data_IF_375174104441
#
_entry.id   IF_375174104441
#
_cell.length_a   1.000
_cell.length_b   1.000
_cell.length_c   1.000
_cell.angle_alpha   90.00
_cell.angle_beta   90.00
_cell.angle_gamma   90.00
#
_symmetry.space_group_name_H-M   'P 1'
#
loop_
_entity.id
_entity.type
_entity.pdbx_description
1 polymer ?
#
# COMPACT_ATOMS: atom_id res chain seq x y z
N UNK A 1 36.59 -1.59 -53.24
CA UNK A 1 37.29 -0.72 -53.23
C UNK A 1 37.32 0.22 -52.77
N UNK A 2 38.44 -0.05 -52.07
CA UNK A 2 40.03 0.85 -52.10
C UNK A 2 39.29 2.50 -52.33
N UNK A 3 39.26 3.14 -51.62
CA UNK A 3 40.03 4.07 -50.30
C UNK A 3 40.59 5.40 -50.95
N UNK A 4 41.16 6.05 -50.03
CA UNK A 4 42.40 7.77 -50.30
C UNK A 4 41.08 8.87 -50.12
N UNK A 5 41.63 10.02 -49.69
CA UNK A 5 42.79 10.50 -49.19
C UNK A 5 42.09 12.06 -48.56
N UNK A 6 42.76 12.20 -47.25
CA UNK A 6 43.66 13.28 -46.43
C UNK A 6 42.46 14.67 -46.88
N UNK A 7 42.54 15.63 -45.48
CA UNK A 7 43.60 16.01 -44.93
C UNK A 7 43.81 17.61 -45.03
N UNK A 8 44.03 18.63 -44.64
CA UNK A 8 44.72 19.74 -43.80
C UNK A 8 44.36 20.67 -42.88
N UNK A 9 44.77 21.06 -41.93
CA UNK A 9 44.58 21.78 -40.72
C UNK A 9 45.27 23.45 -41.14
N UNK A 10 44.42 24.71 -40.25
CA UNK A 10 45.28 25.87 -40.15
C UNK A 10 44.69 26.54 -38.70
N UNK A 11 45.89 26.56 -37.98
CA UNK A 11 46.09 26.74 -36.88
C UNK A 11 46.90 28.47 -36.73
N UNK A 12 46.52 29.38 -35.29
CA UNK A 12 47.30 30.27 -35.54
C UNK A 12 47.07 32.19 -35.90
N UNK A 13 47.28 32.80 -35.00
CA UNK A 13 47.55 33.00 -34.25
C UNK A 13 47.59 34.62 -33.39
N UNK A 14 48.05 34.70 -32.10
CA UNK A 14 47.68 36.34 -31.58
C UNK A 14 48.94 36.67 -32.01
N UNK A 15 48.88 38.38 -31.81
CA UNK A 15 49.90 39.48 -31.19
C UNK A 15 49.34 40.61 -32.00
N UNK A 16 49.10 41.96 -31.52
CA UNK A 16 49.89 42.49 -30.40
C UNK A 16 50.51 43.97 -31.00
N UNK A 17 50.41 44.94 -29.85
CA UNK A 17 51.04 46.50 -30.08
C UNK A 17 49.97 47.96 -29.54
N UNK A 18 50.54 48.39 -28.64
CA UNK A 18 51.25 49.19 -28.01
C UNK A 18 51.28 50.62 -28.28
N UNK A 19 51.91 51.84 -27.91
CA UNK A 19 51.56 52.22 -26.51
C UNK A 19 51.27 53.74 -26.59
N UNK A 20 50.78 54.53 -25.42
CA UNK A 20 51.58 55.13 -24.47
C UNK A 20 50.95 56.73 -24.34
N UNK A 21 51.02 57.21 -23.46
CA UNK A 21 52.01 57.31 -21.83
C UNK A 21 50.98 58.27 -20.83
N UNK A 22 51.22 58.03 -19.76
CA UNK A 22 51.84 59.12 -18.63
C UNK A 22 50.69 59.91 -18.03
N UNK A 23 50.71 59.85 -16.44
CA UNK A 23 50.83 59.94 -15.44
C UNK A 23 50.64 60.26 -14.20
N UNK A 24 50.73 60.11 -13.01
CA UNK A 24 49.45 60.55 -11.75
C UNK A 24 49.48 59.47 -10.79
N UNK A 25 50.11 59.33 -9.40
CA UNK A 25 50.10 58.74 -8.41
C UNK A 25 49.66 59.32 -6.96
N UNK A 26 48.31 58.65 -6.94
CA UNK A 26 48.40 59.06 -5.32
C UNK A 26 48.03 57.76 -4.49
N UNK A 27 48.52 57.50 -3.28
CA UNK A 27 48.45 56.75 -2.18
C UNK A 27 47.68 56.75 -1.22
N UNK A 28 46.44 55.61 -0.87
CA UNK A 28 45.53 55.49 0.37
C UNK A 28 44.55 55.19 0.09
N UNK A 29 43.89 54.38 1.20
CA UNK A 29 44.09 53.67 2.24
C UNK A 29 43.45 52.38 2.45
N UNK A 30 43.73 51.33 3.17
CA UNK A 30 42.91 49.80 3.61
C UNK A 30 41.14 50.23 3.33
N UNK A 31 40.42 49.39 2.74
CA UNK A 31 39.23 49.23 3.05
C UNK A 31 39.39 47.29 2.72
N UNK A 32 38.56 47.42 4.01
CA UNK A 32 38.81 45.64 3.73
C UNK A 32 37.35 45.30 3.06
N UNK A 33 37.02 45.38 1.75
CA UNK A 33 35.47 45.16 1.65
C UNK A 33 35.39 43.18 1.41
N UNK A 34 34.59 43.00 2.91
CA UNK A 34 33.70 41.70 2.98
C UNK A 34 33.21 41.63 2.20
N UNK A 35 33.54 40.80 1.34
CA UNK A 35 32.00 40.57 0.12
C UNK A 35 31.10 39.97 1.08
N UNK A 36 30.18 40.49 1.45
CA UNK A 36 29.23 39.96 2.41
C UNK A 36 28.33 39.20 1.13
N UNK A 37 28.32 38.08 0.54
CA UNK A 37 27.57 37.04 -0.03
C UNK A 37 26.90 36.90 0.57
N UNK A 38 25.55 37.84 0.44
CA UNK A 38 24.13 37.28 0.50
C UNK A 38 24.26 35.76 0.15
N UNK A 39 23.80 35.12 1.26
CA UNK A 39 23.20 33.38 1.24
C UNK A 39 21.88 34.23 0.38
N UNK A 40 20.87 33.87 -0.25
CA UNK A 40 20.03 33.40 -0.49
C UNK A 40 19.41 32.49 -0.22
N UNK A 41 18.38 32.98 0.89
CA UNK A 41 17.75 31.72 1.80
C UNK A 41 17.18 30.98 0.86
N UNK A 42 17.09 29.97 0.82
CA UNK A 42 16.25 28.75 -0.03
C UNK A 42 15.03 28.74 0.44
N UNK A 43 13.96 28.35 -0.60
CA UNK A 43 12.71 28.74 0.32
C UNK A 43 12.43 27.60 1.37
N UNK A 44 12.22 27.96 2.16
CA UNK A 44 11.77 26.52 3.22
C UNK A 44 10.45 26.06 2.96
N UNK A 45 10.77 24.55 2.65
CA UNK A 45 9.88 23.60 2.73
C UNK A 45 8.87 24.07 3.28
N UNK A 46 7.60 23.88 3.28
CA UNK A 46 5.95 24.05 3.74
C UNK A 46 6.16 22.48 4.45
N UNK A 47 6.09 23.05 5.79
CA UNK A 47 5.78 22.42 7.13
C UNK A 47 4.71 21.06 7.02
N UNK A 48 5.19 20.14 7.10
CA UNK A 48 5.07 18.61 6.77
C UNK A 48 3.91 18.34 8.20
N UNK A 49 3.11 17.80 7.95
CA UNK A 49 2.24 16.79 9.38
C UNK A 49 1.38 15.62 8.59
N UNK A 50 2.26 14.79 9.12
CA UNK A 50 1.93 13.23 8.61
C UNK A 50 1.15 12.44 10.06
N UNK A 51 -0.17 11.83 9.80
CA UNK A 51 -0.19 10.61 11.09
C UNK A 51 -0.75 9.70 10.22
N UNK A 52 -0.18 8.45 10.50
CA UNK A 52 -0.29 6.92 9.99
C UNK A 52 -1.66 6.08 11.48
N UNK A 53 -1.71 5.37 11.40
CA UNK A 53 -2.67 4.27 11.94
C UNK A 53 -3.52 3.12 11.64
N UNK A 54 -3.11 1.80 12.27
CA UNK A 54 -3.45 0.83 11.99
C UNK A 54 -4.91 0.81 12.65
N UNK A 55 -5.76 0.71 11.70
CA UNK A 55 -7.29 0.43 11.65
C UNK A 55 -7.88 -0.75 12.37
N UNK A 56 -8.52 -0.57 13.47
CA UNK A 56 -9.29 -1.96 13.70
C UNK A 56 -10.29 -2.36 13.31
N UNK A 57 -10.38 -2.49 12.09
CA UNK A 57 -11.79 -2.74 11.21
C UNK A 57 -12.57 -3.56 11.96
N UNK A 58 -12.04 -4.83 12.77
CA UNK A 58 -12.67 -5.77 13.41
C UNK A 58 -12.36 -5.72 15.19
N UNK A 59 -13.56 -5.82 15.93
CA UNK A 59 -13.55 -5.96 17.11
C UNK A 59 -14.17 -7.04 17.90
N UNK A 60 -13.27 -7.55 18.89
CA UNK A 60 -14.06 -8.96 19.61
C UNK A 60 -14.82 -8.54 20.89
N UNK A 61 -15.38 -9.01 21.25
CA UNK A 61 -16.49 -8.41 22.38
C UNK A 61 -15.94 -8.71 23.60
N UNK A 62 -15.58 -7.51 24.60
CA UNK A 62 -15.50 -7.63 25.45
C UNK A 62 -13.90 -7.15 25.40
N UNK A 63 -13.43 -7.31 24.50
CA UNK A 63 -12.03 -6.41 24.24
C UNK A 63 -12.16 -5.35 24.31
N UNK A 64 -10.88 -4.20 25.19
CA UNK A 64 -10.61 -3.06 25.33
C UNK A 64 -9.86 -2.81 23.93
N UNK A 65 -10.72 -1.49 23.10
CA UNK A 65 -10.34 -0.97 21.77
C UNK A 65 -9.54 0.10 22.35
N UNK A 66 -8.33 0.50 21.70
CA UNK A 66 -7.56 1.69 21.71
C UNK A 66 -7.11 2.03 20.28
N UNK A 67 -7.35 3.58 19.72
CA UNK A 67 -6.88 3.79 18.54
C UNK A 67 -5.55 4.87 18.88
N UNK A 68 -4.61 4.21 17.79
CA UNK A 68 -3.01 4.72 18.21
C UNK A 68 -2.52 5.18 16.95
N UNK A 69 -1.67 6.42 16.83
CA UNK A 69 -1.17 6.94 15.73
C UNK A 69 0.18 7.18 15.83
N UNK A 70 0.72 7.20 14.87
CA UNK A 70 2.66 7.56 14.59
C UNK A 70 1.91 8.99 14.33
N UNK A 71 2.53 10.02 14.52
CA UNK A 71 2.06 11.73 14.22
C UNK A 71 3.66 11.58 13.66
N UNK A 72 4.10 12.67 12.36
CA UNK A 72 5.15 13.04 12.09
C UNK A 72 5.23 14.58 11.58
N UNK A 73 6.15 15.24 12.82
CA UNK A 73 6.27 16.43 12.27
C UNK A 73 7.62 16.73 11.25
N UNK A 74 7.61 17.62 10.37
CA UNK A 74 8.52 17.53 9.62
C UNK A 74 8.26 19.63 9.66
N UNK A 75 10.40 19.77 10.29
CA UNK A 75 10.25 20.72 9.53
C UNK A 75 11.26 20.99 8.39
N UNK A 76 11.12 21.90 7.25
CA UNK A 76 11.58 20.91 6.16
C UNK A 76 13.14 21.39 5.88
N UNK A 77 13.65 20.54 6.79
CA UNK A 77 15.61 19.75 6.96
C UNK A 77 15.27 18.00 7.53
N UNK A 78 15.39 17.64 6.82
CA UNK A 78 15.10 16.27 6.83
C UNK A 78 15.75 15.36 8.10
N UNK A 79 17.16 15.89 8.06
CA UNK A 79 18.51 15.62 9.32
C UNK A 79 17.98 16.05 10.39
N UNK A 80 16.99 16.94 10.92
CA UNK A 80 16.50 17.18 11.72
C UNK A 80 15.41 16.63 12.15
N UNK A 81 13.95 16.54 11.43
CA UNK A 81 12.93 16.00 11.70
C UNK A 81 12.92 14.76 12.12
N UNK A 82 14.36 13.80 11.64
CA UNK A 82 14.17 12.00 12.01
C UNK A 82 14.74 12.25 13.92
N UNK A 83 14.98 12.45 14.24
CA UNK A 83 15.37 13.08 16.17
C UNK A 83 14.78 13.99 17.03
N UNK A 84 13.64 14.81 16.06
CA UNK A 84 12.99 15.50 17.48
C UNK A 84 11.85 14.72 17.37
N UNK A 85 11.38 14.72 18.65
CA UNK A 85 9.97 14.54 18.88
C UNK A 85 8.89 15.33 18.41
N UNK A 86 7.66 14.85 17.56
CA UNK A 86 6.90 15.47 16.99
C UNK A 86 5.75 16.47 18.19
N UNK A 87 6.08 18.04 18.44
CA UNK A 87 5.03 18.56 19.05
C UNK A 87 3.42 18.36 18.92
N UNK A 88 2.97 17.10 18.57
CA UNK A 88 1.72 17.31 17.86
C UNK A 88 0.42 17.10 19.12
N UNK A 89 -0.67 17.61 19.48
CA UNK A 89 -1.98 17.76 20.32
C UNK A 89 -3.15 16.85 18.92
N UNK A 90 -3.46 15.91 19.58
CA UNK A 90 -4.92 15.60 18.74
C UNK A 90 -6.11 15.09 19.48
N UNK A 91 -7.33 15.00 18.46
CA UNK A 91 -8.39 14.62 19.24
C UNK A 91 -8.73 13.34 18.47
N UNK A 92 -9.02 12.42 19.00
CA UNK A 92 -10.23 11.14 18.42
C UNK A 92 -11.81 11.75 19.05
N UNK A 93 -12.25 11.22 17.51
CA UNK A 93 -14.24 11.57 17.65
C UNK A 93 -14.16 10.27 17.38
N UNK A 94 -15.09 9.65 18.26
CA UNK A 94 -15.98 8.42 17.67
C UNK A 94 -17.07 8.18 18.32
N UNK A 95 -18.29 7.31 17.32
CA UNK A 95 -19.57 6.85 17.58
C UNK A 95 -20.02 5.78 17.65
N UNK A 96 -20.80 5.20 18.07
CA UNK A 96 -21.49 4.09 17.75
C UNK A 96 -22.32 4.10 16.64
N UNK A 97 -22.09 3.15 15.85
CA UNK A 97 -22.83 2.65 14.34
C UNK A 97 -22.08 3.57 13.19
N UNK A 98 -23.03 4.25 12.38
CA UNK A 98 -22.74 5.60 11.52
C UNK A 98 -23.55 6.93 11.75
N UNK A 99 -24.20 6.61 12.61
CA UNK A 99 -25.15 7.86 13.10
C UNK A 99 -24.76 8.59 13.99
N UNK A 100 -25.58 9.82 14.32
CA UNK A 100 -25.50 10.84 15.41
C UNK A 100 -24.21 11.53 15.16
N UNK A 101 -23.74 12.08 16.50
CA UNK A 101 -22.47 13.15 17.46
C UNK A 101 -21.55 12.14 17.78
N UNK A 102 -20.62 12.50 17.47
CA UNK A 102 -19.09 11.98 17.71
C UNK A 102 -18.76 12.96 19.12
N UNK A 103 -18.55 11.80 20.02
CA UNK A 103 -17.97 11.73 21.26
C UNK A 103 -16.36 12.04 21.11
N UNK A 104 -15.76 13.17 22.06
CA UNK A 104 -14.48 13.83 21.56
C UNK A 104 -13.93 13.19 22.50
N UNK A 105 -12.02 12.81 22.37
CA UNK A 105 -11.27 12.02 23.75
C UNK A 105 -9.99 12.55 23.04
N UNK A 106 -9.52 13.15 23.53
CA UNK A 106 -8.16 13.73 23.66
C UNK A 106 -7.27 12.61 23.32
N UNK A 107 -6.18 12.81 22.68
CA UNK A 107 -5.14 11.47 22.65
C UNK A 107 -4.33 12.11 23.21
N UNK A 108 -3.40 11.30 23.85
CA UNK A 108 -2.86 11.22 25.07
C UNK A 108 -1.28 10.41 24.77
N UNK A 109 -0.17 10.90 24.72
CA UNK A 109 1.27 10.23 24.18
C UNK A 109 1.85 9.39 25.54
N UNK A 110 1.76 8.40 24.98
CA UNK A 110 1.99 7.02 25.71
C UNK A 110 3.79 7.17 25.03
N UNK A 111 4.56 7.55 25.90
CA UNK A 111 6.09 7.80 26.18
C UNK A 111 6.89 6.35 25.94
N UNK A 112 6.30 5.16 26.24
CA UNK A 112 6.88 4.12 26.47
C UNK A 112 6.74 3.42 24.95
N UNK A 113 5.81 3.42 24.30
CA UNK A 113 5.51 3.19 22.77
C UNK A 113 6.70 3.36 21.72
N UNK A 114 7.03 2.65 20.98
CA UNK A 114 8.15 2.65 19.56
C UNK A 114 7.37 2.85 18.77
N UNK A 115 5.83 2.76 18.12
CA UNK A 115 5.16 3.15 17.34
C UNK A 115 3.45 3.68 18.06
N UNK A 116 3.18 4.06 17.56
CA UNK A 116 1.47 4.11 18.01
C UNK A 116 1.52 5.33 18.82
N UNK A 117 2.23 6.23 19.27
CA UNK A 117 2.83 7.02 19.97
C UNK A 117 1.20 7.93 20.55
N UNK A 118 0.52 8.09 20.07
CA UNK A 118 -0.54 9.19 20.12
C UNK A 118 -2.29 8.00 20.27
N UNK A 119 -2.56 7.91 21.54
CA UNK A 119 -3.39 6.89 22.35
C UNK A 119 -4.58 7.23 22.29
N UNK A 120 -5.62 7.12 22.18
CA UNK A 120 -7.29 7.00 22.87
C UNK A 120 -8.22 5.91 22.75
N UNK A 121 -8.69 5.63 24.19
CA UNK A 121 -9.42 4.57 24.82
C UNK A 121 -11.06 4.62 24.04
N UNK A 122 -11.29 3.94 23.38
CA UNK A 122 -12.86 3.44 23.21
C UNK A 122 -13.60 3.46 24.01
N UNK A 123 -14.58 4.33 24.81
CA UNK A 123 -15.50 3.93 25.76
C UNK A 123 -16.57 2.38 25.37
N UNK A 124 -15.98 1.41 26.07
CA UNK A 124 -16.66 0.29 26.17
C UNK A 124 -17.74 0.09 25.63
N UNK A 125 -19.43 1.58 25.78
CA UNK A 125 -20.55 1.35 25.07
C UNK A 125 -20.37 1.71 23.90
N UNK A 126 -19.55 2.82 23.04
CA UNK A 126 -19.17 2.33 21.99
C UNK A 126 -18.54 1.65 20.99
N UNK A 127 -17.00 1.30 21.98
CA UNK A 127 -17.08 -0.15 21.24
C UNK A 127 -17.70 -1.40 21.17
N UNK A 128 -18.71 -1.58 21.95
CA UNK A 128 -19.44 -2.71 22.44
C UNK A 128 -20.48 -2.27 21.55
N UNK A 129 -20.48 -1.55 20.67
CA UNK A 129 -22.28 -1.29 20.11
C UNK A 129 -22.36 -2.70 18.93
N UNK A 130 -23.52 -2.85 19.18
CA UNK A 130 -24.09 -3.97 17.37
C UNK A 130 -23.62 -3.70 16.33
N UNK A 131 -23.85 -2.42 16.23
CA UNK A 131 -23.45 -1.81 14.57
C UNK A 131 -21.96 -1.25 14.75
N UNK A 132 -21.42 -1.32 15.45
CA UNK A 132 -20.07 -1.07 15.34
C UNK A 132 -19.57 0.20 15.88
N UNK A 133 -18.54 0.88 15.71
CA UNK A 133 -18.21 2.39 15.57
C UNK A 133 -17.75 3.37 14.42
N UNK A 134 -18.02 4.26 14.20
CA UNK A 134 -16.90 5.14 13.25
C UNK A 134 -16.19 5.98 13.81
N UNK A 135 -15.10 6.69 13.34
CA UNK A 135 -14.28 7.38 14.07
C UNK A 135 -13.43 7.94 13.02
N UNK A 136 -12.56 9.41 13.75
CA UNK A 136 -11.57 10.05 13.24
C UNK A 136 -10.79 10.50 13.89
N UNK A 137 -10.02 10.71 13.72
CA UNK A 137 -9.13 12.02 14.52
C UNK A 137 -8.49 13.13 13.92
N UNK A 138 -8.12 14.18 14.44
CA UNK A 138 -7.52 15.31 14.10
C UNK A 138 -6.08 15.71 14.97
N UNK A 139 -5.28 15.75 14.37
CA UNK A 139 -3.71 16.67 15.05
C UNK A 139 -3.43 17.49 14.62
N UNK A 140 -2.82 18.52 15.18
CA UNK A 140 -2.71 19.65 15.07
C UNK A 140 -0.94 19.93 15.42
N UNK A 141 -0.01 20.36 14.87
CA UNK A 141 1.97 20.64 14.90
C UNK A 141 1.25 22.00 15.68
N UNK A 142 2.01 21.91 17.38
CA UNK A 142 2.45 22.76 18.10
C UNK A 142 3.38 24.49 17.71
N UNK A 143 4.17 23.93 16.87
CA UNK A 143 5.53 24.97 16.35
C UNK A 143 4.41 25.48 14.72
N UNK A 144 3.72 24.83 14.15
CA UNK A 144 3.68 25.30 12.40
C UNK A 144 2.34 25.79 13.01
N UNK A 145 1.50 25.29 13.79
CA UNK A 145 -0.33 24.93 13.60
C UNK A 145 -1.09 24.24 12.64
N UNK A 146 -0.03 23.59 11.73
CA UNK A 146 -1.01 22.70 10.24
C UNK A 146 -1.72 21.80 11.45
N UNK A 147 -3.07 21.68 10.74
CA UNK A 147 -3.87 20.83 11.11
C UNK A 147 -4.60 19.66 10.01
N UNK A 148 -4.58 18.33 10.29
CA UNK A 148 -4.30 17.13 9.57
C UNK A 148 -5.80 16.77 9.98
N UNK A 149 -6.64 15.65 9.50
CA UNK A 149 -7.71 14.38 9.83
C UNK A 149 -6.95 13.01 9.33
N UNK A 150 -7.01 12.40 9.79
CA UNK A 150 -6.76 10.51 9.74
C UNK A 150 -8.44 10.14 10.26
N UNK A 151 -8.55 9.15 8.77
CA UNK A 151 -8.72 9.16 7.58
C UNK A 151 -8.78 11.20 7.01
N UNK A 152 -8.35 11.52 5.56
CA UNK A 152 -9.07 13.19 5.16
C UNK A 152 -10.33 12.91 4.90
N UNK A 153 -10.81 14.20 5.06
CA UNK A 153 -12.43 14.43 5.43
C UNK A 153 -13.40 13.83 6.76
N UNK A 154 -12.65 13.67 7.41
CA UNK A 154 -13.04 13.29 8.95
C UNK A 154 -14.63 13.25 8.93
N UNK A 155 -14.86 14.27 9.82
CA UNK A 155 -16.61 13.30 10.39
C UNK A 155 -17.22 13.12 8.71
N UNK A 156 -17.07 13.45 7.53
CA UNK A 156 -17.65 13.06 6.10
C UNK A 156 -17.33 11.79 5.27
N UNK A 157 -16.25 11.33 6.18
CA UNK A 157 -15.61 10.14 5.96
C UNK A 157 -14.97 9.31 7.12
N UNK A 158 -15.37 8.75 7.89
CA UNK A 158 -14.98 8.39 9.37
C UNK A 158 -14.70 6.75 8.91
N UNK A 159 -13.37 6.47 9.25
CA UNK A 159 -13.60 4.87 9.42
C UNK A 159 -14.25 4.27 10.48
N UNK A 160 -14.57 2.88 9.76
CA UNK A 160 -15.31 2.27 10.91
C UNK A 160 -14.99 0.98 11.23
N UNK A 161 -15.02 0.61 12.29
CA UNK A 161 -15.11 -0.72 12.78
C UNK A 161 -15.98 -1.66 12.87
N UNK A 162 -16.07 -2.86 12.76
CA UNK A 162 -17.30 -3.49 12.81
C UNK A 162 -16.95 -4.67 14.15
N UNK A 163 -18.04 -4.56 14.44
CA UNK A 163 -17.57 -6.14 15.72
C UNK A 163 -17.87 -7.36 15.20
N UNK A 164 -17.03 -8.22 15.25
CA UNK A 164 -16.68 -10.06 15.44
C UNK A 164 -17.76 -9.97 15.72
N UNK A 165 -18.62 -10.86 14.73
CA UNK A 165 -19.77 -11.49 15.30
C UNK A 165 -19.07 -12.73 15.77
N UNK A 166 -19.48 -14.31 15.47
CA UNK A 166 -19.14 -15.28 16.10
C UNK A 166 -17.86 -15.81 15.98
N UNK A 167 -17.04 -15.28 16.68
CA UNK A 167 -15.37 -15.88 16.95
C UNK A 167 -15.33 -17.26 17.22
N UNK A 168 -14.65 -18.04 16.92
CA UNK A 168 -14.20 -19.58 17.42
C UNK A 168 -12.89 -19.50 17.92
N UNK A 169 -12.37 -19.76 18.53
CA UNK A 169 -10.90 -20.27 19.02
C UNK A 169 -10.49 -21.53 18.53
N UNK A 170 -9.53 -21.32 17.12
CA UNK A 170 -9.10 -22.51 16.64
C UNK A 170 -7.52 -22.66 17.49
N UNK A 171 -7.40 -23.73 18.20
CA UNK A 171 -5.88 -24.27 18.71
C UNK A 171 -5.37 -24.75 17.65
N UNK A 172 -4.10 -24.01 17.18
CA UNK A 172 -3.71 -24.83 16.30
C UNK A 172 -2.37 -26.06 17.05
N UNK A 173 -2.74 -26.21 18.31
CA UNK A 173 -1.48 -26.82 19.08
C UNK A 173 -0.03 -26.23 18.71
N UNK A 174 0.78 -27.13 19.22
CA UNK A 174 2.30 -27.43 18.78
C UNK A 174 2.16 -27.74 17.92
N UNK A 175 2.68 -26.61 16.66
CA UNK A 175 3.67 -26.25 15.87
C UNK A 175 5.33 -26.41 15.92
N UNK A 176 6.23 -27.56 15.68
CA UNK A 176 7.26 -27.26 14.88
C UNK A 176 7.31 -26.65 13.66
N UNK A 177 7.39 -25.41 13.96
CA UNK A 177 7.96 -24.36 12.17
C UNK A 177 9.69 -24.68 11.93
N UNK A 178 9.82 -24.94 10.68
CA UNK A 178 11.37 -25.33 10.05
C UNK A 178 11.82 -26.80 10.27
N UNK A 179 10.86 -27.75 10.24
CA UNK A 179 10.77 -28.98 10.31
C UNK A 179 9.94 -29.35 8.81
N UNK A 180 10.50 -28.77 7.80
CA UNK A 180 10.24 -29.18 6.13
C UNK A 180 10.14 -30.76 5.83
N UNK A 181 9.20 -31.59 5.57
CA UNK A 181 9.12 -33.16 5.08
C UNK A 181 9.10 -32.64 4.07
N UNK A 182 9.34 -34.07 3.05
CA UNK A 182 9.56 -33.71 1.38
C UNK A 182 8.05 -33.91 1.45
N UNK A 183 7.41 -33.39 0.20
CA UNK A 183 6.23 -33.64 -0.09
C UNK A 183 5.80 -35.38 -0.77
N UNK A 184 5.22 -35.90 -0.27
CA UNK A 184 4.58 -36.78 -0.80
C UNK A 184 4.16 -37.21 -2.23
N UNK A 185 4.34 -36.44 -2.79
CA UNK A 185 3.17 -36.27 -3.97
C UNK A 185 3.34 -34.60 -4.77
N UNK A 186 3.42 -34.83 -6.47
CA UNK A 186 3.59 -33.28 -7.17
C UNK A 186 1.36 -33.53 -7.76
N UNK A 187 0.68 -32.70 -7.08
CA UNK A 187 -0.73 -32.79 -7.64
C UNK A 187 -0.99 -32.25 -8.96
N UNK A 188 -0.06 -31.81 -9.68
CA UNK A 188 0.07 -30.89 -11.02
C UNK A 188 0.87 -30.63 -10.96
N UNK A 189 1.41 -30.44 -12.62
CA UNK A 189 2.34 -29.57 -13.19
C UNK A 189 1.90 -28.85 -14.68
N UNK A 190 2.42 -27.63 -14.62
CA UNK A 190 2.29 -27.11 -16.10
C UNK A 190 3.40 -26.56 -16.83
N UNK A 191 3.65 -26.78 -17.70
CA UNK A 191 4.48 -26.17 -18.27
C UNK A 191 4.79 -24.65 -18.36
N UNK A 192 5.79 -23.63 -18.77
CA UNK A 192 5.65 -22.21 -19.08
C UNK A 192 5.53 -22.33 -20.53
N UNK A 193 4.93 -21.16 -20.81
CA UNK A 193 4.61 -20.78 -22.34
C UNK A 193 3.29 -20.62 -23.37
N UNK A 194 3.44 -20.01 -24.07
CA UNK A 194 1.92 -19.67 -24.56
C UNK A 194 0.98 -20.62 -25.50
N UNK A 195 1.19 -21.89 -24.99
CA UNK A 195 0.08 -22.69 -25.71
C UNK A 195 -0.86 -22.92 -24.32
N UNK A 196 -1.73 -23.68 -25.30
CA UNK A 196 -3.03 -24.03 -24.53
C UNK A 196 -3.38 -24.50 -23.55
N UNK A 197 -2.34 -25.19 -23.03
CA UNK A 197 -2.17 -26.11 -21.74
C UNK A 197 -1.00 -25.31 -20.73
N UNK A 198 -0.03 -24.50 -21.39
CA UNK A 198 1.12 -23.92 -20.63
C UNK A 198 0.09 -22.52 -20.02
N UNK A 199 1.51 -22.37 -18.73
CA UNK A 199 0.33 -21.06 -18.11
C UNK A 199 2.02 -20.08 -18.29
N UNK A 200 1.33 -18.85 -18.72
CA UNK A 200 2.20 -17.72 -19.24
C UNK A 200 3.30 -17.20 -18.01
N UNK A 201 4.38 -16.46 -18.49
CA UNK A 201 5.05 -15.78 -17.61
C UNK A 201 4.84 -14.53 -18.00
N UNK A 202 4.92 -13.34 -16.64
CA UNK A 202 4.56 -11.98 -17.04
C UNK A 202 6.02 -11.32 -16.76
N UNK A 203 6.51 -10.45 -17.66
CA UNK A 203 8.00 -9.88 -17.83
C UNK A 203 8.59 -10.61 -18.63
N UNK A 204 9.22 -10.07 -19.72
CA UNK A 204 9.79 -11.48 -20.39
C UNK A 204 11.33 -12.25 -19.92
N UNK A 205 11.99 -13.48 -20.71
CA UNK A 205 13.18 -14.16 -20.39
C UNK A 205 14.24 -13.70 -19.60
N UNK A 206 14.30 -12.18 -19.42
CA UNK A 206 15.52 -11.40 -18.94
C UNK A 206 15.26 -10.87 -17.83
N UNK A 207 13.75 -10.79 -17.46
CA UNK A 207 13.31 -10.42 -15.92
C UNK A 207 12.93 -11.18 -15.07
N UNK A 208 13.09 -11.55 -14.08
CA UNK A 208 12.73 -12.45 -12.89
C UNK A 208 10.97 -12.69 -13.73
N UNK A 209 10.85 -13.98 -14.15
CA UNK A 209 9.37 -14.06 -14.91
C UNK A 209 8.67 -14.44 -13.12
N UNK A 210 7.14 -13.96 -13.45
CA UNK A 210 6.02 -14.03 -12.59
C UNK A 210 4.91 -14.77 -13.19
N UNK A 211 4.99 -16.32 -12.91
CA UNK A 211 3.94 -16.72 -13.43
C UNK A 211 2.77 -16.70 -12.73
N UNK A 212 1.74 -17.52 -13.15
CA UNK A 212 0.10 -17.65 -12.70
C UNK A 212 0.57 -18.09 -11.09
N UNK A 213 0.10 -17.11 -10.68
CA UNK A 213 0.95 -16.90 -9.35
C UNK A 213 -0.32 -17.22 -8.22
N UNK A 214 -1.39 -16.97 -8.56
CA UNK A 214 -2.65 -17.65 -7.64
C UNK A 214 -3.57 -19.02 -8.27
N UNK A 215 -3.65 -19.96 -7.35
CA UNK A 215 -4.58 -21.06 -7.43
C UNK A 215 -5.45 -21.35 -6.23
N UNK A 216 -6.46 -22.10 -6.65
CA UNK A 216 -7.10 -22.97 -5.64
C UNK A 216 -7.71 -24.04 -6.23
N UNK A 217 -7.60 -25.02 -4.80
CA UNK A 217 -8.24 -26.15 -4.85
C UNK A 217 -9.62 -26.79 -4.51
N UNK A 218 -10.42 -26.88 -4.82
CA UNK A 218 -11.48 -27.62 -4.16
C UNK A 218 -11.24 -28.66 -3.61
N UNK A 219 -13.15 -28.98 -3.06
CA UNK A 219 -12.54 -30.20 -2.75
C UNK A 219 -12.56 -31.75 -3.01
N UNK A 220 -12.63 -31.87 -4.56
CA UNK A 220 -11.98 -32.77 -5.32
C UNK A 220 -10.32 -33.38 -5.37
N UNK A 221 -10.05 -32.05 -5.36
CA UNK A 221 -8.30 -31.95 -5.53
C UNK A 221 -8.34 -31.30 -6.85
N UNK A 222 -9.41 -31.04 -7.52
CA UNK A 222 -8.99 -30.10 -8.53
C UNK A 222 -8.12 -28.71 -8.22
N UNK A 223 -6.95 -28.67 -8.99
CA UNK A 223 -6.26 -27.08 -8.82
C UNK A 223 -6.92 -26.28 -9.92
N UNK A 224 -7.30 -25.02 -9.90
CA UNK A 224 -7.75 -24.02 -10.83
C UNK A 224 -6.42 -23.17 -10.68
N UNK A 225 -5.83 -22.70 -11.56
CA UNK A 225 -4.51 -21.67 -11.95
C UNK A 225 -5.26 -20.56 -12.52
N UNK A 226 -4.71 -19.64 -12.09
CA UNK A 226 -5.28 -17.67 -12.39
C UNK A 226 -3.89 -17.65 -13.46
N UNK A 227 -3.60 -17.94 -14.88
CA UNK A 227 -3.13 -17.44 -15.75
C UNK A 227 -2.92 -15.97 -16.29
N UNK A 228 -2.66 -14.97 -16.22
CA UNK A 228 -3.10 -13.87 -15.96
C UNK A 228 -2.70 -13.01 -17.10
N UNK A 229 -1.38 -13.60 -17.72
CA UNK A 229 -0.99 -13.61 -18.67
C UNK A 229 -1.66 -13.52 -20.14
N UNK A 230 -2.54 -15.05 -19.96
CA UNK A 230 -3.76 -15.39 -21.30
C UNK A 230 -5.01 -14.87 -20.63
N UNK A 231 -4.69 -14.24 -19.83
CA UNK A 231 -6.15 -13.72 -19.33
C UNK A 231 -7.45 -14.90 -19.19
N UNK A 232 -6.79 -15.89 -18.63
CA UNK A 232 -7.91 -17.07 -18.37
C UNK A 232 -7.61 -18.19 -17.30
N UNK A 233 -8.70 -18.89 -16.83
CA UNK A 233 -8.16 -19.97 -16.15
C UNK A 233 -7.93 -21.26 -16.76
N UNK A 234 -6.81 -22.13 -15.75
CA UNK A 234 -6.68 -23.13 -16.53
C UNK A 234 -7.32 -24.16 -15.25
N UNK A 235 -8.13 -25.28 -15.29
CA UNK A 235 -8.48 -26.80 -14.38
C UNK A 235 -7.71 -27.75 -14.18
N UNK A 236 -7.09 -27.78 -13.62
CA UNK A 236 -6.31 -29.69 -13.75
C UNK A 236 -7.17 -30.56 -12.87
N UNK A 237 -7.59 -31.61 -13.49
CA UNK A 237 -7.56 -32.94 -12.39
C UNK A 237 -6.65 -33.55 -11.81
N UNK A 238 -6.54 -34.16 -10.74
CA UNK A 238 -5.48 -34.88 -10.07
C UNK A 238 -4.63 -35.59 -11.35
N UNK A 239 -3.67 -35.40 -11.66
CA UNK A 239 -2.94 -36.07 -12.93
C UNK A 239 -3.27 -36.24 -14.56
N UNK A 240 -4.38 -35.47 -14.45
CA UNK A 240 -4.93 -36.16 -15.51
C UNK A 240 -4.73 -34.57 -16.67
N UNK A 241 -3.75 -33.78 -16.31
CA UNK A 241 -3.58 -32.29 -16.99
C UNK A 241 -4.62 -31.29 -16.87
N UNK A 242 -4.53 -30.39 -17.69
CA UNK A 242 -5.95 -29.67 -18.11
C UNK A 242 -7.15 -30.03 -18.47
N UNK A 243 -7.86 -29.82 -17.39
CA UNK A 243 -9.35 -29.98 -18.18
C UNK A 243 -10.70 -28.96 -18.69
N UNK A 244 -10.49 -27.91 -18.07
CA UNK A 244 -11.06 -26.96 -18.84
C UNK A 244 -10.09 -25.53 -18.78
N UNK A 245 -10.50 -24.86 -19.52
CA UNK A 245 -9.79 -23.47 -19.55
C UNK A 245 -10.93 -22.36 -20.16
N UNK A 246 -11.04 -21.39 -19.00
CA UNK A 246 -12.09 -20.75 -19.02
C UNK A 246 -11.74 -19.02 -19.37
N UNK A 247 -11.93 -18.37 -20.33
CA UNK A 247 -11.36 -16.78 -20.62
C UNK A 247 -11.87 -15.88 -19.30
N UNK A 248 -10.95 -14.91 -18.99
CA UNK A 248 -10.82 -14.20 -17.93
C UNK A 248 -10.92 -12.76 -18.45
N UNK A 249 -11.85 -11.73 -18.06
CA UNK A 249 -11.53 -10.58 -18.86
C UNK A 249 -11.00 -9.77 -17.58
N UNK A 250 -9.61 -10.10 -17.10
CA UNK A 250 -8.71 -9.62 -15.91
C UNK A 250 -7.68 -8.49 -17.17
N UNK A 251 -7.52 -7.53 -16.03
CA UNK A 251 -6.58 -6.76 -16.61
C UNK A 251 -5.21 -6.51 -15.38
N UNK A 252 -4.30 -7.09 -15.56
CA UNK A 252 -3.21 -6.73 -13.92
C UNK A 252 -1.83 -7.72 -14.62
N UNK A 253 -1.00 -7.72 -13.37
CA UNK A 253 0.32 -8.47 -13.75
C UNK A 253 0.11 -9.17 -12.78
N UNK A 254 -0.76 -8.51 -11.37
CA UNK A 254 -0.37 -9.41 -9.83
C UNK A 254 -2.09 -9.48 -9.39
N UNK A 255 -2.56 -10.43 -9.63
CA UNK A 255 -4.27 -10.68 -8.74
C UNK A 255 -4.14 -11.89 -8.04
N UNK A 256 -4.30 -12.07 -6.91
CA UNK A 256 -5.02 -13.08 -6.00
C UNK A 256 -6.69 -13.69 -6.71
N UNK A 257 -6.90 -15.23 -6.49
CA UNK A 257 -7.95 -15.45 -6.79
C UNK A 257 -8.75 -16.76 -5.68
N UNK A 258 -9.63 -16.87 -5.62
CA UNK A 258 -10.83 -17.85 -5.07
C UNK A 258 -11.82 -18.14 -6.12
N UNK A 259 -12.15 -19.46 -5.70
CA UNK A 259 -12.87 -20.15 -6.76
C UNK A 259 -14.53 -20.64 -5.81
N UNK A 260 -15.68 -20.24 -5.77
CA UNK A 260 -16.32 -20.94 -4.88
C UNK A 260 -16.94 -22.17 -5.32
N UNK A 261 -17.41 -23.32 -4.29
CA UNK A 261 -17.90 -24.77 -5.22
C UNK A 261 -19.17 -24.56 -6.15
N UNK A 262 -19.92 -23.38 -5.97
CA UNK A 262 -20.65 -23.05 -7.13
C UNK A 262 -19.77 -22.69 -8.65
N UNK A 263 -18.87 -22.53 -8.44
CA UNK A 263 -17.95 -22.46 -9.79
C UNK A 263 -17.60 -20.42 -10.16
N UNK A 264 -17.94 -20.08 -9.01
CA UNK A 264 -17.98 -18.32 -9.65
C UNK A 264 -16.49 -18.00 -8.67
N UNK A 265 -16.18 -17.78 -9.19
CA UNK A 265 -14.97 -16.69 -9.38
C UNK A 265 -14.65 -15.27 -9.22
N UNK A 266 -13.59 -15.27 -8.12
CA UNK A 266 -13.28 -14.29 -7.29
C UNK A 266 -11.91 -13.20 -7.58
N UNK A 267 -11.63 -12.74 -8.44
CA UNK A 267 -10.30 -12.04 -8.51
C UNK A 267 -10.28 -10.69 -7.73
N UNK A 268 -9.16 -10.57 -7.21
CA UNK A 268 -8.31 -9.53 -6.67
C UNK A 268 -7.89 -8.46 -7.38
N UNK A 269 -8.42 -7.74 -7.94
CA UNK A 269 -8.03 -6.94 -9.28
C UNK A 269 -7.20 -5.58 -8.72
N UNK A 270 -5.96 -5.42 -8.71
CA UNK A 270 -4.70 -4.32 -8.68
C UNK A 270 -4.38 -3.02 -9.60
N UNK A 271 -4.90 -3.38 -10.47
CA UNK A 271 -4.68 -2.53 -11.50
C UNK A 271 -6.34 -1.33 -11.69
N UNK A 272 -6.75 -1.43 -10.24
CA UNK A 272 -7.93 -0.15 -10.18
C UNK A 272 -6.75 1.23 -9.90
N UNK A 273 -7.36 1.93 -10.61
CA UNK A 273 -6.49 3.72 -10.73
C UNK A 273 -7.06 4.04 -8.84
N UNK A 274 -7.74 3.46 -8.24
CA UNK A 274 -7.82 3.42 -6.89
C UNK A 274 -6.92 3.05 -6.12
N UNK A 275 -6.62 3.34 -5.30
CA UNK A 275 -5.78 2.47 -3.98
C UNK A 275 -6.19 1.59 -3.62
N UNK A 276 -7.81 1.66 -3.61
CA UNK A 276 -8.12 0.13 -3.13
C UNK A 276 -8.48 -0.48 -4.29
N UNK A 277 -8.24 -1.70 -4.46
CA UNK A 277 -8.34 -3.05 -5.04
C UNK A 277 -9.77 -3.34 -5.60
N UNK A 278 -10.02 -3.83 -6.83
CA UNK A 278 -11.57 -4.40 -6.99
C UNK A 278 -11.54 -5.63 -6.64
N UNK A 279 -12.43 -5.91 -6.10
CA UNK A 279 -12.79 -7.63 -6.00
C UNK A 279 -13.97 -8.00 -7.26
N UNK A 280 -13.48 -8.69 -8.18
CA UNK A 280 -14.06 -8.79 -9.21
C UNK A 280 -15.16 -10.00 -9.24
N UNK A 281 -16.18 -10.01 -9.65
CA UNK A 281 -16.95 -11.50 -9.72
C UNK A 281 -17.40 -12.72 -11.08
N UNK A 282 -17.04 -13.30 -11.22
CA UNK A 282 -17.62 -14.11 -12.24
C UNK A 282 -18.11 -15.32 -12.46
N UNK A 283 -18.90 -15.18 -13.19
CA UNK A 283 -19.96 -16.81 -13.32
C UNK A 283 -18.44 -17.99 -13.63
N UNK A 284 -19.20 -19.33 -13.66
CA UNK A 284 -18.37 -20.66 -13.73
C UNK A 284 -17.03 -20.40 -15.68
N UNK A 285 -18.06 -19.56 -16.25
CA UNK A 285 -18.09 -19.44 -17.93
C UNK A 285 -16.74 -18.32 -17.92
N UNK A 286 -16.83 -17.46 -17.37
CA UNK A 286 -15.67 -16.41 -16.94
C UNK A 286 -16.59 -15.13 -17.47
N UNK A 287 -18.04 -15.11 -17.65
CA UNK A 287 -18.82 -14.06 -17.53
C UNK A 287 -18.58 -12.99 -16.38
N UNK A 288 -18.41 -11.42 -16.51
CA UNK A 288 -18.62 -10.63 -15.23
C UNK A 288 -19.80 -10.66 -14.72
N UNK A 289 -19.39 -10.52 -13.30
CA UNK A 289 -20.71 -10.66 -12.57
C UNK A 289 -21.30 -9.47 -12.06
N UNK A 290 -19.98 -8.47 -12.00
CA UNK A 290 -19.66 -7.23 -10.47
C UNK A 290 -18.30 -7.32 -10.68
N UNK A 291 -18.16 -5.99 -9.73
CA UNK A 291 -17.09 -5.30 -8.66
C UNK A 291 -17.62 -4.95 -7.35
N UNK A 292 -16.63 -5.06 -6.24
CA UNK A 292 -16.81 -4.53 -5.10
C UNK A 292 -15.06 -3.79 -4.65
N UNK A 293 -15.24 -2.28 -4.73
CA UNK A 293 -14.41 -1.83 -3.74
C UNK A 293 -14.05 -1.94 -2.45
N UNK A 294 -12.65 -3.05 -2.24
CA UNK A 294 -12.31 -2.96 -0.97
C UNK A 294 -12.30 -1.90 0.03
N UNK A 295 -12.28 -2.37 1.47
CA UNK A 295 -12.27 -0.99 2.49
C UNK A 295 -10.50 -0.28 2.70
N UNK A 296 -10.00 -0.86 2.57
CA UNK A 296 -8.16 -0.93 2.43
C UNK A 296 -8.19 -1.53 1.09
N UNK A 297 -6.38 -1.56 1.41
CA UNK A 297 -5.33 -2.23 0.27
C UNK A 297 -5.65 -3.75 0.88
N UNK A 298 -5.58 -4.48 -0.67
CA UNK A 298 -5.56 -6.26 0.12
C UNK A 298 -4.74 -6.91 -0.83
N UNK A 299 -4.14 -7.99 0.13
CA UNK A 299 -3.09 -8.75 -0.49
C UNK A 299 -3.66 -10.16 -0.96
N UNK A 300 -4.83 -10.48 -0.51
CA UNK A 300 -5.42 -11.84 -0.71
C UNK A 300 -7.00 -11.48 -0.75
N UNK A 301 -7.18 -12.79 -1.10
CA UNK A 301 -9.28 -13.31 -1.41
C UNK A 301 -9.34 -14.71 -0.89
N UNK A 302 -10.06 -15.07 -0.10
CA UNK A 302 -10.60 -16.24 0.36
C UNK A 302 -11.98 -16.27 0.55
N UNK A 303 -12.71 -17.24 0.38
CA UNK A 303 -13.58 -17.65 0.89
C UNK A 303 -14.32 -17.88 2.40
N UNK A 304 -15.01 -17.28 2.69
CA UNK A 304 -15.97 -17.27 4.30
C UNK A 304 -17.44 -17.90 3.94
N UNK A 305 -17.97 -18.18 4.99
CA UNK A 305 -19.54 -18.88 4.85
C UNK A 305 -20.12 -18.14 4.05
N UNK A 306 -20.02 -16.24 3.82
CA UNK A 306 -21.15 -15.89 3.46
C UNK A 306 -20.84 -15.39 2.22
N UNK A 307 -19.59 -15.55 1.86
CA UNK A 307 -18.78 -14.80 0.39
C UNK A 307 -17.55 -14.56 0.86
N UNK A 308 -16.95 -14.09 -0.59
CA UNK A 308 -15.81 -13.43 -0.55
C UNK A 308 -15.08 -12.38 0.85
N UNK A 309 -13.55 -13.11 1.49
CA UNK A 309 -13.42 -12.33 2.43
C UNK A 309 -11.76 -11.91 1.97
N UNK A 310 -11.27 -10.81 2.48
CA UNK A 310 -10.18 -10.14 1.96
C UNK A 310 -9.28 -9.37 2.91
N UNK A 311 -8.08 -10.28 2.67
CA UNK A 311 -6.94 -9.69 3.38
C UNK A 311 -6.62 -8.62 3.71
N UNK A 312 -7.28 -7.55 4.51
CA UNK A 312 -7.15 -5.77 4.38
C UNK A 312 -5.50 -5.09 5.05
N UNK A 313 -5.04 -4.74 4.31
CA UNK A 313 -4.01 -3.95 4.31
C UNK A 313 -4.06 -2.50 4.73
N UNK A 314 -3.24 -1.88 5.79
CA UNK A 314 -2.25 -2.35 6.61
C UNK A 314 -3.33 -3.10 8.20
N UNK A 315 -4.13 -3.31 8.15
CA UNK A 315 -4.84 -3.97 9.11
C UNK A 315 -4.64 -5.28 9.67
N UNK A 316 -4.11 -5.93 8.57
CA UNK A 316 -3.94 -7.51 8.84
C UNK A 316 -5.08 -8.30 8.93
N UNK A 317 -6.53 -7.73 8.44
CA UNK A 317 -7.56 -8.58 9.06
C UNK A 317 -8.57 -8.68 8.10
N UNK A 318 -8.80 -10.43 8.43
CA UNK A 318 -10.20 -10.65 6.72
C UNK A 318 -11.23 -10.29 7.42
N UNK A 319 -11.80 -9.39 5.89
CA UNK A 319 -12.67 -8.83 5.94
C UNK A 319 -13.81 -9.20 5.04
N UNK A 320 -15.19 -9.01 5.39
CA UNK A 320 -15.65 -9.56 4.37
C UNK A 320 -15.63 -8.30 3.20
N UNK A 321 -16.16 -8.74 1.94
CA UNK A 321 -15.74 -7.70 0.46
C UNK A 321 -16.83 -6.71 0.57
N UNK A 322 -18.25 -7.05 1.13
CA UNK A 322 -19.25 -6.29 0.39
C UNK A 322 -19.01 -5.64 1.92
N UNK A 323 -18.51 -5.57 3.10
CA UNK A 323 -19.00 -4.64 4.37
C UNK A 323 -17.68 -3.54 4.28
N UNK A 324 -16.54 -3.50 3.40
CA UNK A 324 -15.93 -2.63 3.57
C UNK A 324 -16.22 -1.47 2.57
N UNK A 325 -17.29 -1.31 1.94
CA UNK A 325 -17.38 -0.40 0.24
C UNK A 325 -18.52 0.64 0.88
#
# INVERSE_FOLDING_TARGET
MIGVHLNRRVFAGTTALALGALAGVAVGLFGVGGAAAQRQAEPALPPLLEATHLPPLLTARGEPVELRYDVFCGAGDEEAASRAECDASGTAFVRAGDAGRFEQIPLRVDASASEGRYVAAVPSAIAQSPDGFSYYATFRDGSSGVEISSPPGAGDAPERSLPLGRSVDVHLGRHVFGRIREPDAVVVRAAWGDGPDQVGLEQGRDLTPIGGSSFDVDRAGNVTVLDETHKRLLRFAERDGVTSRTPLAVDGTIADMAVADDGKIYVLDSSSPSPKPLLRAFAPDGSALGSVESAERAAQVRLGPAGPVLLQEPSDQWMDAAAGG
#
